data_IF_311500434570
#
_entry.id   IF_311500434570
#
_cell.length_a   1.000
_cell.length_b   1.000
_cell.length_c   1.000
_cell.angle_alpha   90.00
_cell.angle_beta   90.00
_cell.angle_gamma   90.00
#
_symmetry.space_group_name_H-M   'P 1'
#
loop_
_entity.id
_entity.type
_entity.pdbx_description
1 polymer ?
#
# COMPACT_ATOMS: atom_id res chain seq x y z
N UNK A 1 28.64 -10.95 -6.54
CA UNK A 1 27.82 -10.98 -4.99
C UNK A 1 27.12 -11.61 -5.08
N UNK A 2 26.95 -11.93 -3.91
CA UNK A 2 25.86 -13.31 -3.79
C UNK A 2 23.89 -12.76 -3.34
N UNK A 3 23.19 -12.83 -3.52
CA UNK A 3 21.49 -12.21 -3.18
C UNK A 3 21.50 -11.71 -1.83
N UNK A 4 22.09 -13.27 -0.80
CA UNK A 4 21.78 -12.74 0.83
C UNK A 4 22.98 -11.65 1.07
N UNK A 5 24.07 -11.22 0.83
CA UNK A 5 25.02 -9.93 0.92
C UNK A 5 24.30 -8.96 0.40
N UNK A 6 23.70 -8.52 -0.48
CA UNK A 6 23.09 -7.52 -1.14
C UNK A 6 21.44 -7.39 -0.41
N UNK A 7 20.75 -8.16 -0.03
CA UNK A 7 19.66 -8.07 1.06
C UNK A 7 19.96 -7.63 2.12
N UNK A 8 21.06 -8.53 2.90
CA UNK A 8 22.12 -7.52 4.09
C UNK A 8 22.30 -6.00 3.79
N UNK A 9 22.50 -5.44 3.02
CA UNK A 9 22.90 -4.22 2.81
C UNK A 9 21.49 -3.40 2.67
N UNK A 10 20.49 -4.06 2.50
CA UNK A 10 19.27 -3.41 2.04
C UNK A 10 18.39 -3.18 3.58
N UNK A 11 18.50 -4.31 4.38
CA UNK A 11 18.13 -4.41 5.66
C UNK A 11 18.64 -3.79 6.91
N UNK A 12 19.88 -3.28 6.00
CA UNK A 12 20.85 -2.38 7.08
C UNK A 12 20.44 -0.81 6.33
N UNK A 13 20.06 -0.43 5.90
CA UNK A 13 19.22 0.86 4.92
C UNK A 13 20.91 1.39 4.86
N UNK A 14 22.10 0.51 4.25
CA UNK A 14 23.36 0.98 3.92
C UNK A 14 23.25 1.35 2.36
N UNK A 15 22.37 2.56 2.21
CA UNK A 15 22.61 3.44 0.80
C UNK A 15 23.84 3.50 -0.04
N UNK A 16 24.81 3.52 0.65
CA UNK A 16 26.02 3.67 -0.14
C UNK A 16 26.72 2.31 -0.65
N UNK A 17 26.95 1.33 0.38
CA UNK A 17 27.46 0.25 -0.23
C UNK A 17 26.12 -0.36 -0.98
N UNK A 18 25.22 -0.30 -1.20
CA UNK A 18 24.01 -0.61 -1.88
C UNK A 18 24.21 -0.28 -3.32
N UNK A 19 24.45 0.88 -3.21
CA UNK A 19 24.94 1.74 -4.29
C UNK A 19 26.37 1.61 -4.99
N UNK A 20 27.25 0.78 -4.46
CA UNK A 20 28.18 0.64 -5.22
C UNK A 20 27.98 -0.73 -5.50
N UNK A 21 27.59 -1.59 -4.69
CA UNK A 21 26.73 -3.16 -5.32
C UNK A 21 25.51 -3.03 -6.33
N UNK A 22 24.55 -2.28 -6.45
CA UNK A 22 24.35 -1.84 -8.34
C UNK A 22 25.25 -1.42 -8.97
N UNK A 23 26.01 -0.64 -9.26
CA UNK A 23 26.90 -0.06 -10.01
C UNK A 23 27.85 -1.12 -10.64
N UNK A 24 28.80 -1.67 -9.77
CA UNK A 24 29.63 -2.79 -10.07
C UNK A 24 31.19 -2.35 -9.85
N UNK A 25 31.17 -1.30 -10.21
CA UNK A 25 32.63 -0.35 -10.56
C UNK A 25 33.33 -0.50 -9.95
N UNK A 26 33.56 -1.29 -8.56
CA UNK A 26 33.94 -1.15 -7.53
C UNK A 26 35.31 -2.38 -7.80
N UNK A 27 36.98 -1.63 -8.01
CA UNK A 27 37.57 -3.03 -8.83
C UNK A 27 36.71 -4.35 -7.65
N UNK A 28 36.27 -4.69 -6.68
CA UNK A 28 36.34 -5.61 -5.50
C UNK A 28 35.43 -6.28 -6.48
N UNK A 29 34.49 -5.76 -7.20
CA UNK A 29 33.54 -6.78 -7.65
C UNK A 29 33.91 -7.41 -9.28
N UNK A 30 35.10 -7.03 -9.44
CA UNK A 30 35.25 -7.15 -11.13
C UNK A 30 33.79 -6.95 -12.00
N UNK A 31 33.24 -6.01 -12.13
CA UNK A 31 32.42 -5.84 -12.94
C UNK A 31 30.68 -6.07 -12.42
N UNK A 32 30.71 -7.52 -11.56
CA UNK A 32 29.61 -8.03 -11.30
C UNK A 32 28.62 -6.94 -10.80
N UNK A 33 27.46 -6.75 -11.18
CA UNK A 33 26.20 -5.69 -10.18
C UNK A 33 25.28 -6.66 -9.81
N UNK A 34 24.66 -6.09 -8.51
CA UNK A 34 23.58 -6.63 -8.01
C UNK A 34 22.55 -6.47 -8.87
N UNK A 35 21.78 -7.64 -9.19
CA UNK A 35 20.38 -7.57 -9.79
C UNK A 35 19.27 -7.27 -8.64
N UNK A 36 18.81 -6.02 -8.57
CA UNK A 36 17.77 -5.12 -7.87
C UNK A 36 16.59 -6.12 -8.04
N UNK A 37 16.21 -6.94 -8.52
CA UNK A 37 15.22 -7.56 -8.92
C UNK A 37 15.66 -9.12 -8.24
N UNK A 38 16.39 -9.75 -7.25
CA UNK A 38 16.66 -10.81 -7.14
C UNK A 38 15.55 -11.55 -5.89
N UNK A 39 15.22 -12.59 -5.76
CA UNK A 39 14.65 -12.80 -4.84
C UNK A 39 15.50 -13.83 -3.65
N UNK A 40 15.66 -13.27 -2.38
CA UNK A 40 16.01 -14.00 -1.02
C UNK A 40 15.58 -15.27 -1.13
N UNK A 41 16.66 -16.00 -0.27
CA UNK A 41 16.04 -17.51 0.42
C UNK A 41 14.11 -17.51 1.03
N UNK A 42 14.19 -16.05 1.46
CA UNK A 42 12.68 -16.09 2.31
C UNK A 42 11.79 -16.48 1.20
N UNK A 43 11.59 -15.50 -0.50
CA UNK A 43 10.97 -15.08 -1.00
C UNK A 43 10.81 -13.66 -1.13
N UNK A 44 11.56 -12.71 -0.69
CA UNK A 44 11.14 -11.13 -1.18
C UNK A 44 12.22 -10.71 -2.01
N UNK A 45 11.99 -9.96 -2.38
CA UNK A 45 12.74 -8.99 -3.27
C UNK A 45 12.98 -8.07 -2.28
N UNK A 46 14.58 -7.11 -3.00
CA UNK A 46 15.04 -5.77 -2.49
C UNK A 46 14.33 -4.62 -1.98
N UNK A 47 12.99 -4.56 -2.88
CA UNK A 47 11.90 -3.52 -2.79
C UNK A 47 10.74 -3.63 -1.41
N UNK A 48 10.73 -5.13 -1.44
CA UNK A 48 9.96 -5.59 -0.38
C UNK A 48 10.46 -4.98 0.83
N UNK A 49 12.14 -5.48 1.02
CA UNK A 49 12.68 -4.89 1.86
C UNK A 49 12.42 -3.79 2.63
N UNK A 50 13.01 -2.69 0.90
CA UNK A 50 13.21 -1.12 1.61
C UNK A 50 11.70 -0.96 1.92
N UNK A 51 10.62 -1.34 1.07
CA UNK A 51 9.15 -0.38 1.73
C UNK A 51 9.61 -1.43 3.28
N UNK A 52 9.61 -2.57 3.74
CA UNK A 52 9.47 -3.01 5.22
C UNK A 52 10.05 -1.57 5.93
N UNK A 53 10.92 -1.18 5.89
CA UNK A 53 12.03 -0.31 6.15
C UNK A 53 11.80 1.22 6.56
N UNK A 54 10.55 1.29 5.22
CA UNK A 54 9.77 2.54 4.93
C UNK A 54 11.03 3.80 4.69
N UNK A 55 12.33 3.24 3.75
CA UNK A 55 13.15 3.57 3.09
C UNK A 55 13.60 4.34 1.73
N UNK A 56 12.31 5.82 2.15
CA UNK A 56 12.06 6.06 0.30
C UNK A 56 13.42 6.63 -0.65
N UNK A 57 14.65 6.27 0.41
CA UNK A 57 16.40 6.70 -0.37
C UNK A 57 16.39 5.42 -0.81
N UNK A 58 16.57 4.16 -0.15
CA UNK A 58 16.61 2.81 -0.84
C UNK A 58 15.49 2.59 -1.74
N UNK A 59 14.40 2.61 -1.51
CA UNK A 59 13.13 2.42 -2.80
C UNK A 59 13.77 3.74 -4.01
N UNK A 60 14.04 4.71 -3.57
CA UNK A 60 14.58 5.72 -4.99
C UNK A 60 15.74 4.82 -5.87
N UNK A 61 16.56 4.87 -4.77
CA UNK A 61 18.01 4.08 -5.41
C UNK A 61 17.63 2.57 -6.30
N UNK A 62 17.08 2.00 -5.50
CA UNK A 62 16.40 0.57 -6.30
C UNK A 62 15.55 0.67 -7.69
N UNK A 63 14.83 1.79 -7.87
CA UNK A 63 13.74 2.23 -8.74
C UNK A 63 14.95 2.62 -9.87
N UNK A 64 15.90 3.21 -9.16
CA UNK A 64 17.22 3.92 -10.54
C UNK A 64 17.87 2.82 -11.11
N UNK A 65 18.09 1.85 -10.52
CA UNK A 65 18.81 0.80 -11.42
C UNK A 65 17.99 -0.46 -11.57
N UNK A 66 16.29 -0.22 -11.36
CA UNK A 66 15.48 -1.00 -12.20
C UNK A 66 14.99 -1.84 -11.84
N UNK A 67 14.45 -1.76 -10.57
CA UNK A 67 13.82 -2.72 -9.70
C UNK A 67 12.22 -2.37 -9.76
N UNK A 68 11.35 -3.79 -10.61
CA UNK A 68 9.94 -3.38 -10.93
C UNK A 68 9.24 -3.27 -9.25
N UNK A 69 7.95 -2.68 -9.28
CA UNK A 69 7.46 -2.82 -8.39
C UNK A 69 6.33 -3.91 -8.41
N UNK A 70 6.09 -4.96 -9.50
CA UNK A 70 5.40 -5.53 -9.57
C UNK A 70 5.66 -6.64 -9.23
N UNK A 71 6.86 -7.13 -8.85
CA UNK A 71 7.48 -8.55 -7.92
C UNK A 71 6.49 -8.94 -6.86
N UNK A 72 5.79 -10.20 -7.02
CA UNK A 72 5.37 -10.52 -5.86
C UNK A 72 6.27 -11.83 -5.28
N UNK A 73 6.20 -11.89 -3.81
CA UNK A 73 6.68 -12.92 -2.85
C UNK A 73 6.26 -13.98 -3.28
N UNK A 74 6.99 -14.99 -3.33
CA UNK A 74 6.95 -16.94 -3.35
C UNK A 74 7.79 -17.18 -2.62
N UNK A 75 7.41 -18.62 -1.85
CA UNK A 75 7.88 -19.29 -1.19
C UNK A 75 6.85 -19.63 0.14
N UNK A 76 7.65 -21.17 0.87
CA UNK A 76 6.77 -21.48 2.07
C UNK A 76 6.82 -20.03 3.36
N UNK A 77 7.89 -19.57 2.98
CA UNK A 77 8.61 -18.87 4.40
C UNK A 77 7.84 -17.29 4.32
N UNK A 78 6.90 -17.61 3.20
CA UNK A 78 6.31 -15.98 3.40
C UNK A 78 4.74 -15.65 2.74
N UNK A 79 4.15 -14.72 3.20
CA UNK A 79 2.78 -14.54 2.72
C UNK A 79 2.88 -14.47 0.85
N UNK A 80 2.35 -15.24 0.53
CA UNK A 80 2.47 -15.95 -1.31
C UNK A 80 1.96 -14.38 -1.63
N UNK A 81 2.12 -13.82 -3.06
CA UNK A 81 1.01 -13.23 -4.07
C UNK A 81 1.60 -11.50 -3.91
N UNK A 82 1.93 -11.01 -2.31
CA UNK A 82 2.39 -9.74 -2.06
C UNK A 82 3.34 -9.00 -2.72
N UNK A 83 2.88 -7.72 -3.09
CA UNK A 83 3.53 -6.81 -3.75
C UNK A 83 5.06 -5.87 -2.27
N UNK A 84 5.36 -5.14 -2.96
CA UNK A 84 6.32 -4.34 -2.25
C UNK A 84 5.27 -3.20 -1.68
N UNK A 85 4.49 -2.85 -2.35
CA UNK A 85 3.33 -1.99 -2.17
C UNK A 85 2.20 -2.25 -0.98
N UNK A 86 1.84 -3.57 -1.05
CA UNK A 86 1.16 -4.32 0.34
C UNK A 86 1.88 -4.37 1.43
N UNK A 87 3.29 -4.71 1.59
CA UNK A 87 4.14 -4.48 2.63
C UNK A 87 4.43 -3.23 3.34
N UNK A 88 4.07 -2.08 2.46
CA UNK A 88 4.33 -1.16 2.60
C UNK A 88 2.91 -0.27 3.41
N UNK A 89 1.63 -0.87 2.85
CA UNK A 89 0.78 -0.15 3.12
C UNK A 89 -0.30 -0.88 4.26
N UNK A 90 0.53 -2.56 4.35
CA UNK A 90 -0.11 -3.06 6.01
C UNK A 90 1.26 -2.49 6.86
N UNK A 91 2.28 -2.24 6.57
CA UNK A 91 2.75 -2.60 7.69
C UNK A 91 2.59 -1.25 8.26
N UNK A 92 2.09 0.00 7.68
CA UNK A 92 1.75 1.36 8.28
C UNK A 92 0.41 0.97 8.96
N UNK A 93 -0.62 0.06 8.74
CA UNK A 93 -1.30 -0.03 9.32
C UNK A 93 -1.28 -0.53 10.46
N UNK A 94 -0.41 -1.49 10.99
CA UNK A 94 -0.21 -2.16 11.81
C UNK A 94 1.02 -1.60 12.84
N UNK A 95 1.39 -0.20 12.39
CA UNK A 95 2.27 0.54 13.38
C UNK A 95 1.07 1.08 14.59
N UNK A 96 1.82 1.09 15.77
CA UNK A 96 0.78 0.83 16.78
C UNK A 96 0.06 2.43 16.80
N UNK A 97 0.42 3.53 16.17
CA UNK A 97 -0.24 4.39 15.94
C UNK A 97 -1.67 4.48 15.48
N UNK A 98 -2.03 3.63 14.52
CA UNK A 98 -3.38 3.41 13.84
C UNK A 98 -4.14 1.86 14.62
N UNK A 99 -3.16 1.23 15.05
CA UNK A 99 -3.62 -0.17 16.35
C UNK A 99 -4.45 0.83 17.75
N UNK A 100 -3.64 1.61 18.48
CA UNK A 100 -4.55 2.41 19.43
C UNK A 100 -5.27 3.24 19.32
N UNK A 101 -5.47 3.76 17.97
CA UNK A 101 -6.33 5.30 18.04
C UNK A 101 -7.46 4.43 16.99
N UNK A 102 -7.85 3.10 16.62
CA UNK A 102 -8.44 2.65 16.00
C UNK A 102 -9.71 1.66 17.09
N UNK A 103 -9.81 2.18 18.10
CA UNK A 103 -10.87 1.43 19.09
C UNK A 103 -12.17 1.22 17.83
N UNK A 104 -12.36 -0.20 18.33
CA UNK A 104 -13.34 -0.47 17.27
C UNK A 104 -15.13 -0.12 17.72
N UNK A 105 -15.81 0.86 17.27
CA UNK A 105 -17.06 1.27 17.36
C UNK A 105 -17.61 1.05 15.39
N UNK A 106 -17.43 -0.14 15.38
CA UNK A 106 -17.25 -0.34 13.48
C UNK A 106 -19.13 -0.56 13.12
N UNK A 107 -19.62 -0.28 14.00
CA UNK A 107 -20.99 0.50 13.28
C UNK A 107 -21.36 2.27 12.91
N UNK A 108 -20.03 2.93 13.90
CA UNK A 108 -20.22 4.18 13.31
C UNK A 108 -19.77 5.19 12.31
N UNK A 109 -20.00 5.88 11.34
CA UNK A 109 -19.68 6.61 10.17
C UNK A 109 -18.84 7.61 10.97
N UNK A 110 -18.97 7.85 12.08
CA UNK A 110 -17.65 8.46 12.86
C UNK A 110 -16.19 7.71 12.44
N UNK A 111 -16.48 6.67 12.54
CA UNK A 111 -14.81 5.85 11.73
C UNK A 111 -14.20 6.12 11.04
N UNK A 112 -15.03 6.13 9.52
CA UNK A 112 -14.53 6.70 8.41
C UNK A 112 -13.58 7.95 8.78
N UNK A 113 -14.22 9.34 9.55
CA UNK A 113 -13.51 10.48 9.11
C UNK A 113 -12.46 10.49 10.23
N UNK A 114 -12.52 9.65 11.48
CA UNK A 114 -11.75 9.61 12.36
C UNK A 114 -10.70 9.00 11.47
N UNK A 115 -10.77 7.61 10.58
CA UNK A 115 -9.51 7.22 9.97
C UNK A 115 -9.01 7.98 9.05
N UNK A 116 -9.89 8.76 8.01
CA UNK A 116 -9.14 9.83 7.39
C UNK A 116 -8.05 10.55 8.47
N UNK A 117 -9.16 11.84 9.46
CA UNK A 117 -7.90 11.88 10.26
C UNK A 117 -6.61 11.89 10.86
N UNK A 118 -6.52 10.68 11.41
CA UNK A 118 -5.67 9.48 11.67
C UNK A 118 -4.50 9.51 10.62
N UNK A 119 -4.69 9.18 9.26
CA UNK A 119 -3.66 9.03 8.35
C UNK A 119 -3.40 10.17 7.45
N UNK A 120 -4.39 11.77 8.07
CA UNK A 120 -3.82 12.39 7.88
C UNK A 120 -2.49 13.17 8.77
N UNK A 121 -2.45 12.69 9.64
CA UNK A 121 -1.37 13.23 10.82
C UNK A 121 -0.38 13.43 10.08
N UNK A 122 0.92 14.51 11.09
CA UNK A 122 2.36 14.55 10.02
C UNK A 122 3.45 13.09 10.76
N UNK A 123 2.85 11.99 11.39
CA UNK A 123 3.41 10.51 11.56
C UNK A 123 3.24 9.93 10.58
N UNK A 124 2.00 10.17 9.96
CA UNK A 124 1.87 9.32 8.58
C UNK A 124 2.24 9.44 7.61
N UNK A 125 3.13 10.64 7.21
CA UNK A 125 4.01 11.13 6.42
C UNK A 125 5.08 10.57 5.91
N UNK A 126 5.72 9.67 6.27
CA UNK A 126 6.72 9.24 5.72
C UNK A 126 5.83 7.66 5.44
N UNK A 127 4.93 7.29 5.71
CA UNK A 127 4.40 5.60 5.41
C UNK A 127 3.97 5.99 3.98
N UNK A 128 3.14 7.51 4.04
CA UNK A 128 2.16 8.03 2.97
C UNK A 128 3.18 8.06 1.68
N UNK A 129 4.74 8.51 1.63
CA UNK A 129 5.29 9.12 1.28
C UNK A 129 6.32 7.85 0.38
N UNK A 130 6.36 6.78 1.52
CA UNK A 130 6.72 5.53 1.08
C UNK A 130 5.94 4.84 0.14
N UNK A 131 4.44 4.55 0.73
CA UNK A 131 3.22 4.19 -0.16
C UNK A 131 3.32 4.84 -1.62
N UNK A 132 3.03 5.79 -1.89
CA UNK A 132 3.77 6.45 -2.80
C UNK A 132 4.47 6.71 -3.76
N UNK A 133 5.84 6.11 -3.58
CA UNK A 133 6.83 6.35 -4.34
C UNK A 133 6.57 4.83 -4.85
N UNK A 134 6.23 3.94 -4.06
CA UNK A 134 5.76 2.72 -4.80
C UNK A 134 4.99 2.29 -6.12
N UNK A 135 3.84 3.47 -5.42
CA UNK A 135 2.68 3.02 -6.23
C UNK A 135 2.81 3.21 -7.44
N UNK A 136 3.28 4.62 -7.47
CA UNK A 136 4.07 5.48 -8.34
C UNK A 136 4.18 4.42 -10.18
N UNK A 137 5.00 3.19 -9.40
CA UNK A 137 5.10 1.69 -10.12
C UNK A 137 4.95 1.01 -10.37
N UNK A 138 3.52 0.78 -9.05
CA UNK A 138 2.76 -0.10 -9.09
C UNK A 138 1.45 0.08 -10.26
N UNK A 139 1.08 -2.15 -11.15
CA UNK A 139 0.42 -1.89 -11.89
C UNK A 139 -1.07 -1.66 -11.63
N UNK A 140 -2.05 -1.54 -12.01
CA UNK A 140 -3.30 -1.85 -11.40
C UNK A 140 -3.84 -1.77 -10.30
N UNK A 141 -3.49 -0.28 -10.04
CA UNK A 141 -3.82 -0.08 -8.11
C UNK A 141 -5.19 0.14 -8.05
N UNK A 142 -6.28 0.04 -8.84
CA UNK A 142 -7.61 -0.19 -8.52
C UNK A 142 -7.99 -1.47 -8.22
N UNK A 143 -7.30 -2.49 -8.46
CA UNK A 143 -7.53 -4.06 -8.89
C UNK A 143 -6.77 -3.79 -6.78
N UNK A 144 -5.79 -3.40 -7.01
CA UNK A 144 -5.00 -3.96 -5.57
C UNK A 144 -6.03 -3.30 -4.12
N UNK A 145 -6.35 -2.32 -4.87
CA UNK A 145 -7.92 -1.35 -3.61
C UNK A 145 -8.82 -2.05 -3.69
N UNK A 146 -9.39 -2.03 -4.61
CA UNK A 146 -10.19 -3.07 -4.57
C UNK A 146 -10.26 -4.63 -3.59
N UNK A 147 -9.32 -4.82 -3.59
CA UNK A 147 -9.01 -6.32 -3.04
C UNK A 147 -8.98 -6.01 -1.36
N UNK A 148 -8.39 -5.25 -1.22
CA UNK A 148 -8.47 -4.21 0.27
C UNK A 148 -9.85 -3.87 0.86
N UNK A 149 -10.72 -3.44 -0.16
CA UNK A 149 -12.01 -2.85 -0.03
C UNK A 149 -13.19 -4.46 0.07
N UNK A 150 -12.89 -5.02 -0.55
CA UNK A 150 -13.54 -6.71 -0.27
C UNK A 150 -12.79 -7.41 1.09
N UNK A 151 -11.87 -7.43 1.34
CA UNK A 151 -11.14 -7.92 2.48
C UNK A 151 -11.58 -7.07 3.86
N UNK A 152 -12.55 -6.04 4.23
CA UNK A 152 -12.58 -5.34 4.72
C UNK A 152 -11.73 -4.49 5.70
N UNK A 153 -10.62 -4.12 4.70
CA UNK A 153 -9.55 -3.62 5.33
C UNK A 153 -9.46 -1.95 4.71
N UNK A 154 -10.08 -1.11 5.73
CA UNK A 154 -10.65 0.15 5.45
C UNK A 154 -9.28 0.79 6.14
N UNK A 155 -8.51 1.33 6.70
CA UNK A 155 -7.02 1.55 7.39
C UNK A 155 -5.83 1.14 6.05
N UNK A 156 -5.79 -0.34 5.74
CA UNK A 156 -5.14 -0.31 4.66
C UNK A 156 -6.02 0.64 3.12
N UNK A 157 -6.93 0.70 2.92
CA UNK A 157 -7.81 1.11 1.87
C UNK A 157 -7.91 2.40 2.10
N UNK A 158 -7.42 3.25 2.97
CA UNK A 158 -7.26 4.57 3.54
C UNK A 158 -5.94 5.27 2.94
N UNK A 159 -5.30 4.56 3.50
CA UNK A 159 -3.49 4.75 3.64
C UNK A 159 -3.29 4.58 1.71
N UNK A 160 -3.75 3.30 1.25
CA UNK A 160 -3.32 3.45 -0.30
C UNK A 160 -4.07 4.58 -1.52
N UNK A 161 -5.31 4.80 -0.99
CA UNK A 161 -6.20 5.63 -1.61
C UNK A 161 -5.92 7.17 -1.68
N UNK A 162 -5.35 7.47 -0.06
CA UNK A 162 -4.41 8.76 -0.02
C UNK A 162 -3.58 9.03 -0.72
N UNK A 163 -2.53 8.13 -0.57
CA UNK A 163 -1.26 8.21 -0.81
C UNK A 163 -1.17 7.87 -2.42
N UNK A 164 -1.82 7.27 -3.26
CA UNK A 164 -1.97 6.80 -4.57
C UNK A 164 -3.08 7.65 -5.47
N UNK A 165 -3.43 8.41 -5.06
CA UNK A 165 -4.80 8.89 -5.18
C UNK A 165 -4.16 9.45 -6.63
N UNK A 166 -3.36 10.43 -7.26
CA UNK A 166 -3.13 10.51 -8.57
C UNK A 166 -2.82 9.91 -9.76
N UNK A 167 -2.25 8.68 -9.01
CA UNK A 167 -2.29 7.77 -10.10
C UNK A 167 -3.36 6.58 -10.35
N UNK A 168 -4.44 7.00 -9.24
CA UNK A 168 -5.45 6.08 -9.13
C UNK A 168 -6.39 7.33 -10.54
N UNK A 169 -6.31 8.61 -10.01
CA UNK A 169 -7.03 9.16 -10.79
C UNK A 169 -6.67 9.45 -12.70
N UNK A 170 -5.05 8.99 -12.72
CA UNK A 170 -4.72 9.10 -14.10
C UNK A 170 -4.99 8.10 -14.94
N UNK A 171 -5.99 6.80 -14.11
CA UNK A 171 -6.83 5.44 -15.01
C UNK A 171 -5.12 4.61 -15.31
N UNK A 172 -5.66 3.23 -15.42
CA UNK A 172 -4.88 2.54 -15.71
C UNK A 172 -4.45 2.40 -17.25
N UNK A 173 -3.36 2.19 -17.79
CA UNK A 173 -3.37 2.86 -19.24
C UNK A 173 -3.55 1.63 -19.61
N UNK A 174 -4.35 1.23 -19.96
CA UNK A 174 -5.11 0.52 -20.88
C UNK A 174 -6.29 0.95 -21.76
N UNK A 175 -6.00 1.62 -22.86
CA UNK A 175 -6.04 1.59 -24.64
C UNK A 175 -6.41 3.07 -24.76
N UNK A 176 -6.09 2.78 -26.35
CA UNK A 176 -5.70 4.06 -27.47
C UNK A 176 -6.88 4.28 -28.12
N UNK A 177 -8.49 4.05 -27.38
CA UNK A 177 -9.42 4.62 -28.31
C UNK A 177 -10.61 5.27 -27.33
N UNK A 178 -10.45 6.35 -27.65
CA UNK A 178 -11.24 7.65 -27.83
C UNK A 178 -12.39 7.96 -26.83
N UNK A 179 -12.54 6.84 -25.85
CA UNK A 179 -13.52 7.70 -24.30
C UNK A 179 -12.53 8.15 -23.27
N UNK A 180 -13.53 9.06 -22.83
CA UNK A 180 -12.34 9.26 -21.54
C UNK A 180 -12.70 8.44 -20.57
N UNK A 181 -10.87 7.92 -19.86
CA UNK A 181 -10.55 7.28 -19.40
C UNK A 181 -11.61 7.42 -18.12
N UNK A 182 -12.24 6.64 -17.79
CA UNK A 182 -12.75 6.33 -16.53
C UNK A 182 -11.77 6.62 -15.44
N UNK A 183 -11.97 7.92 -14.62
CA UNK A 183 -11.40 7.59 -13.29
C UNK A 183 -11.29 6.82 -12.19
N UNK A 184 -10.36 6.11 -11.52
CA UNK A 184 -10.31 5.13 -10.76
C UNK A 184 -11.05 4.99 -9.82
N UNK A 185 -11.16 6.71 -9.17
CA UNK A 185 -12.58 6.41 -7.85
C UNK A 185 -13.40 6.61 -8.44
N UNK A 186 -14.02 6.73 -9.44
CA UNK A 186 -15.43 5.99 -10.41
C UNK A 186 -15.39 5.04 -10.38
N UNK A 187 -14.70 4.35 -11.02
CA UNK A 187 -14.42 2.79 -10.71
C UNK A 187 -14.85 2.10 -9.64
N UNK A 188 -14.08 2.41 -8.62
CA UNK A 188 -13.98 1.93 -7.24
C UNK A 188 -15.26 2.01 -6.57
N UNK A 189 -16.13 3.62 -6.86
CA UNK A 189 -17.68 3.49 -6.27
C UNK A 189 -18.31 2.61 -6.63
N UNK A 190 -18.52 2.51 -7.89
CA UNK A 190 -19.55 1.61 -8.74
C UNK A 190 -19.22 0.03 -8.52
N UNK A 191 -18.11 -0.23 -8.70
CA UNK A 191 -18.08 -1.39 -7.76
C UNK A 191 -18.07 -1.44 -6.36
N UNK A 192 -17.55 -0.91 -5.78
CA UNK A 192 -18.74 -0.50 -3.86
C UNK A 192 -20.16 -0.23 -4.20
N UNK A 193 -20.80 0.02 -5.20
CA UNK A 193 -22.42 0.20 -5.01
C UNK A 193 -22.66 -0.98 -5.57
N UNK A 194 -22.06 -1.41 -6.82
CA UNK A 194 -22.89 -3.25 -7.24
C UNK A 194 -22.95 -4.60 -6.37
N UNK A 195 -21.55 -4.40 -5.32
CA UNK A 195 -21.54 -5.11 -4.25
C UNK A 195 -22.43 -5.06 -3.69
N UNK A 196 -22.45 -3.62 -3.11
CA UNK A 196 -23.51 -3.65 -1.60
C UNK A 196 -24.78 -4.09 -2.11
N UNK A 197 -25.22 -3.50 -3.53
CA UNK A 197 -26.57 -4.23 -4.13
C UNK A 197 -26.12 -5.67 -4.29
N UNK A 198 -25.67 -6.34 -4.36
CA UNK A 198 -25.50 -7.96 -4.40
C UNK A 198 -25.38 -8.47 -3.01
N UNK A 199 -25.05 -7.90 -1.81
CA UNK A 199 -24.91 -8.33 -1.05
C UNK A 199 -26.71 -8.10 -0.10
N UNK A 200 -27.66 -6.49 -0.31
CA UNK A 200 -28.69 -6.97 -0.24
C UNK A 200 -29.55 -8.07 -0.52
N UNK A 201 -29.41 -8.47 -2.06
CA UNK A 201 -30.20 -9.30 -2.83
C UNK A 201 -29.62 -10.69 -1.85
N UNK A 202 -28.62 -10.82 -1.35
CA UNK A 202 -28.06 -11.98 -0.63
C UNK A 202 -28.89 -12.22 0.91
N UNK A 203 -29.17 -11.00 1.66
CA UNK A 203 -29.86 -10.92 3.00
C UNK A 203 -31.56 -11.09 1.95
N UNK A 204 -31.84 -10.50 1.05
CA UNK A 204 -33.50 -11.02 0.88
C UNK A 204 -33.48 -12.46 0.86
N UNK A 205 -32.63 -13.00 -0.06
CA UNK A 205 -32.91 -14.68 -0.61
C UNK A 205 -32.57 -15.40 0.78
N UNK A 206 -31.62 -15.36 2.32
CA UNK A 206 -31.38 -15.98 3.40
C UNK A 206 -32.37 -15.98 4.94
N UNK A 207 -32.80 -17.24 4.98
CA UNK A 207 -33.54 -17.70 5.85
C UNK A 207 -32.47 -17.51 7.46
N UNK A 208 -32.40 -16.11 8.28
CA UNK A 208 -32.24 -16.28 9.41
C UNK A 208 -30.51 -16.48 9.63
N UNK A 209 -30.02 -17.20 8.89
CA UNK A 209 -28.72 -17.96 9.99
C UNK A 209 -27.34 -16.83 9.85
N UNK A 210 -27.29 -16.07 8.49
CA UNK A 210 -25.92 -15.66 8.03
C UNK A 210 -26.54 -14.06 7.93
N UNK A 211 -27.76 -13.37 8.27
CA UNK A 211 -28.51 -12.05 8.14
C UNK A 211 -27.11 -11.45 9.06
N UNK A 212 -26.54 -11.14 10.45
CA UNK A 212 -26.05 -10.38 11.43
C UNK A 212 -24.48 -10.50 10.73
N UNK A 213 -24.06 -11.43 9.80
CA UNK A 213 -23.05 -11.25 9.11
C UNK A 213 -22.69 -10.24 8.12
N UNK A 214 -23.60 -11.33 7.21
CA UNK A 214 -23.91 -10.29 5.98
C UNK A 214 -24.41 -8.54 5.97
N UNK A 215 -25.14 -8.44 6.89
CA UNK A 215 -25.24 -7.01 7.80
C UNK A 215 -23.67 -6.38 8.39
N UNK A 216 -22.97 -6.94 8.90
CA UNK A 216 -21.54 -6.48 8.77
C UNK A 216 -21.19 -6.34 7.50
N UNK A 217 -20.76 -6.98 7.11
CA UNK A 217 -20.27 -7.28 5.52
C UNK A 217 -20.83 -5.94 4.59
N UNK A 218 -21.87 -5.76 4.64
CA UNK A 218 -22.69 -3.91 3.86
C UNK A 218 -22.32 -3.39 4.95
N UNK A 219 -22.13 -3.13 5.88
CA UNK A 219 -21.44 -1.65 6.90
C UNK A 219 -20.37 -1.46 6.60
N UNK A 220 -19.27 -2.53 6.21
CA UNK A 220 -17.96 -2.20 6.04
C UNK A 220 -17.60 -1.91 4.28
N UNK A 221 -18.76 -2.16 3.62
CA UNK A 221 -18.76 -1.88 1.81
C UNK A 221 -19.26 -0.53 2.15
N UNK A 222 -20.19 -0.04 3.06
CA UNK A 222 -20.75 1.01 3.00
C UNK A 222 -19.79 2.57 3.11
N UNK A 223 -19.07 1.69 4.08
CA UNK A 223 -17.89 2.59 5.16
C UNK A 223 -16.86 2.49 3.88
N UNK A 224 -16.29 1.86 3.29
CA UNK A 224 -15.55 2.11 2.31
C UNK A 224 -15.87 2.85 0.97
N UNK A 225 -17.12 2.51 0.81
CA UNK A 225 -17.61 3.88 -0.39
C UNK A 225 -17.68 5.23 0.09
N UNK A 226 -17.73 5.12 1.15
CA UNK A 226 -17.59 6.68 1.71
C UNK A 226 -16.48 7.44 2.07
N UNK A 227 -15.58 6.04 2.19
CA UNK A 227 -13.77 6.69 2.19
C UNK A 227 -13.38 6.70 1.05
N UNK A 228 -13.82 5.87 -0.37
CA UNK A 228 -13.57 6.24 -1.11
C UNK A 228 -14.44 7.66 -2.06
N UNK A 229 -15.07 8.04 -1.59
CA UNK A 229 -16.00 9.10 -2.01
C UNK A 229 -14.91 10.66 -1.56
N UNK A 230 -14.83 10.55 -0.07
CA UNK A 230 -14.37 11.10 0.62
C UNK A 230 -13.28 11.89 0.12
N UNK A 231 -12.28 10.58 -0.57
CA UNK A 231 -10.61 10.61 -0.87
C UNK A 231 -10.77 11.25 -2.04
N UNK A 232 -11.77 10.86 -3.05
CA UNK A 232 -12.12 11.21 -4.41
C UNK A 232 -12.53 13.16 -4.30
N UNK A 233 -13.05 13.63 -3.34
CA UNK A 233 -13.31 15.00 -3.20
C UNK A 233 -12.10 15.67 -2.72
N UNK A 234 -11.94 15.32 -1.62
CA UNK A 234 -10.94 15.91 -0.49
C UNK A 234 -9.55 15.49 -0.57
N UNK A 235 -9.26 14.73 -1.59
CA UNK A 235 -8.08 13.90 -1.19
C UNK A 235 -6.65 15.15 -1.47
N UNK A 236 -6.76 15.79 -3.11
CA UNK A 236 -5.71 16.58 -2.98
C UNK A 236 -5.74 17.57 -2.22
N UNK A 237 -6.15 18.05 -1.70
CA UNK A 237 -6.40 18.75 -0.51
C UNK A 237 -5.69 18.75 1.17
N UNK A 238 -6.03 17.02 1.05
CA UNK A 238 -5.17 16.69 2.28
C UNK A 238 -3.96 16.43 1.48
N UNK A 239 -3.72 15.47 0.62
CA UNK A 239 -1.91 15.21 0.03
C UNK A 239 -1.67 16.29 0.49
N UNK A 240 -1.97 17.74 -0.22
CA UNK A 240 -1.44 18.92 0.07
C UNK A 240 -0.88 19.45 1.43
N UNK A 241 -1.38 18.97 2.48
CA UNK A 241 -1.39 19.06 3.67
C UNK A 241 -0.40 18.50 3.89
N UNK A 242 -0.61 17.24 4.06
CA UNK A 242 0.37 16.29 4.52
C UNK A 242 1.76 16.91 3.68
N UNK A 243 2.35 17.05 2.60
CA UNK A 243 3.29 17.40 2.21
C UNK A 243 3.83 18.50 2.81
N UNK A 244 3.17 19.49 2.95
CA UNK A 244 3.39 20.64 3.46
C UNK A 244 4.12 20.81 5.03
N UNK A 245 3.50 19.54 5.54
CA UNK A 245 4.11 19.25 7.12
C UNK A 245 5.27 18.92 6.95
N UNK A 246 6.29 18.85 7.93
CA UNK A 246 7.72 18.26 8.18
C UNK A 246 7.34 16.64 8.60
N UNK A 247 8.58 15.39 8.32
CA UNK A 247 8.35 14.12 8.61
C UNK A 247 8.80 14.57 10.24
N UNK A 248 8.36 13.74 11.05
CA UNK A 248 8.54 13.37 12.02
C UNK A 248 9.67 12.26 12.59
N UNK A 249 10.89 12.60 12.93
CA UNK A 249 11.65 11.48 13.14
C UNK A 249 11.12 10.26 13.38
N UNK A 250 11.32 8.94 12.56
CA UNK A 250 11.33 8.02 13.30
C UNK A 250 12.42 7.52 14.01
N UNK A 251 12.02 7.55 15.20
CA UNK A 251 12.74 6.45 16.35
C UNK A 251 13.21 5.23 15.77
N UNK A 252 14.68 5.71 16.21
CA UNK A 252 15.83 3.98 14.71
C UNK A 252 15.65 3.19 15.08
N UNK A 253 14.46 2.48 16.18
CA UNK A 253 14.22 0.88 16.81
C UNK A 253 13.05 1.04 16.97
N UNK A 254 11.74 0.45 16.22
CA UNK A 254 10.99 -0.40 16.86
C UNK A 254 10.44 -1.47 15.94
N UNK A 255 10.19 -2.57 16.40
CA UNK A 255 9.89 -3.90 16.07
C UNK A 255 8.49 -3.86 14.76
N UNK A 256 8.96 -3.76 13.73
CA UNK A 256 8.33 -4.05 12.71
C UNK A 256 8.06 -5.21 12.48
N UNK A 257 7.18 -6.07 12.41
CA UNK A 257 6.98 -7.41 12.56
C UNK A 257 7.54 -8.27 12.48
N UNK A 258 7.63 -8.92 14.06
CA UNK A 258 8.34 -10.48 13.95
C UNK A 258 6.93 -10.90 13.85
N UNK A 259 6.65 -11.32 13.01
CA UNK A 259 5.59 -13.06 12.61
C UNK A 259 6.47 -13.93 12.95
#
# INVERSE_FOLDING_TARGET
>A
MTPQTFNQMIVQNALRCAKVALEGKAPELNGHRANPNYMNSRGYFPLHQAAEMFSADMIKLLFHYGASANLRTSGPEVIEGLLPLHVAVENACQHKFLEENLLPDKENTDYVYRLIQLVCLPEMKIFLDTVRLIAERTDDLVAEVWKYIKDGKLAETAVLLLAAQKKIRMGSCLKPDGYSKADGFAVLSNLCTEDAVAIDLKITQNRVGKKQQLKAEKNLRRMALMLVIAISEAGEALDSYIRAHPECPMPCRWPMLRS
#
